data_IF_489553363962
#
_entry.id   IF_489553363962
#
_cell.length_a   1.000
_cell.length_b   1.000
_cell.length_c   1.000
_cell.angle_alpha   90.00
_cell.angle_beta   90.00
_cell.angle_gamma   90.00
#
_symmetry.space_group_name_H-M   'P 1'
#
loop_
_entity.id
_entity.type
_entity.pdbx_description
1 polymer ?
#
# COMPACT_ATOMS: atom_id res chain seq x y z
N UNK A 1 -9.44 7.08 42.13
CA UNK A 1 -9.84 6.84 40.71
C UNK A 1 -10.25 7.31 39.79
N UNK A 2 -9.99 8.93 39.79
CA UNK A 2 -10.26 9.75 38.24
C UNK A 2 -9.14 10.22 37.89
N UNK A 3 -7.52 9.86 37.76
CA UNK A 3 -6.33 10.10 37.59
C UNK A 3 -5.73 9.50 35.86
N UNK A 4 -6.62 8.39 35.57
CA UNK A 4 -6.02 6.87 35.02
C UNK A 4 -6.56 7.41 33.93
N UNK A 5 -8.04 8.24 33.63
CA UNK A 5 -8.70 8.13 32.26
C UNK A 5 -7.62 9.36 31.04
N UNK A 6 -6.72 9.88 31.41
CA UNK A 6 -6.98 11.33 30.78
C UNK A 6 -5.56 10.81 30.10
N UNK A 7 -4.91 10.08 30.67
CA UNK A 7 -3.70 9.53 29.69
C UNK A 7 -4.08 8.30 28.62
N UNK A 8 -4.92 7.84 28.37
CA UNK A 8 -5.37 7.12 27.22
C UNK A 8 -5.95 7.85 25.99
N UNK A 9 -6.58 8.69 25.88
CA UNK A 9 -7.40 9.35 25.52
C UNK A 9 -6.30 10.73 24.09
N UNK A 10 -5.25 11.17 25.03
CA UNK A 10 -3.95 11.63 24.49
C UNK A 10 -3.27 10.66 23.15
N UNK A 11 -3.72 8.98 23.07
CA UNK A 11 -3.01 8.17 22.13
C UNK A 11 -3.91 7.74 21.32
N UNK A 12 -5.06 8.42 20.89
CA UNK A 12 -5.82 8.26 20.04
C UNK A 12 -5.75 9.68 19.19
N UNK A 13 -5.28 10.45 18.87
CA UNK A 13 -5.59 11.48 17.90
C UNK A 13 -4.70 10.78 16.72
N UNK A 14 -5.05 10.77 15.43
CA UNK A 14 -3.73 10.42 14.08
C UNK A 14 -2.86 11.64 14.21
N UNK A 15 -1.69 11.33 14.49
CA UNK A 15 -1.14 12.40 13.51
C UNK A 15 -1.58 13.11 12.41
N UNK A 16 -2.37 12.71 11.91
CA UNK A 16 -3.35 13.45 10.55
C UNK A 16 -3.88 14.48 10.39
N UNK A 17 -3.74 15.46 11.56
CA UNK A 17 -4.51 16.66 11.62
C UNK A 17 -2.88 17.53 11.87
N UNK A 18 -2.05 17.51 10.58
CA UNK A 18 -1.34 18.96 10.41
C UNK A 18 -2.11 19.99 10.10
N UNK A 19 -1.98 21.09 10.92
CA UNK A 19 -2.40 22.25 10.96
C UNK A 19 -2.27 23.07 9.56
N UNK A 20 -3.08 23.33 8.34
CA UNK A 20 -2.97 23.61 7.14
C UNK A 20 -2.33 24.68 7.40
N UNK A 21 -2.38 25.76 8.17
CA UNK A 21 -1.97 27.05 8.53
C UNK A 21 -0.80 27.46 9.81
N UNK A 22 0.17 26.06 10.24
CA UNK A 22 0.82 26.09 11.18
C UNK A 22 2.37 26.70 10.34
N UNK A 23 3.18 27.83 10.82
CA UNK A 23 3.99 28.52 10.73
C UNK A 23 5.06 27.67 10.07
N UNK A 24 5.99 27.81 8.99
CA UNK A 24 6.66 26.70 8.63
C UNK A 24 8.39 27.70 9.10
N UNK A 25 9.32 27.31 9.84
CA UNK A 25 10.32 27.65 10.17
C UNK A 25 11.44 27.05 9.64
N UNK A 26 12.67 27.93 9.53
CA UNK A 26 13.80 27.09 8.52
C UNK A 26 15.29 27.24 9.81
N UNK A 27 15.70 26.45 9.73
CA UNK A 27 17.22 26.36 10.36
C UNK A 27 17.95 25.52 9.68
N UNK A 28 19.27 26.18 8.99
CA UNK A 28 19.91 25.35 7.73
C UNK A 28 19.41 24.97 7.28
N UNK A 29 19.22 24.03 6.59
CA UNK A 29 18.53 23.19 5.87
C UNK A 29 17.54 22.81 5.70
N UNK A 30 17.07 22.32 6.95
CA UNK A 30 16.07 22.07 7.55
C UNK A 30 14.76 22.93 8.03
N UNK A 31 13.46 22.37 7.17
CA UNK A 31 12.40 23.13 7.24
C UNK A 31 11.35 22.04 8.43
N UNK A 32 10.57 22.96 9.78
CA UNK A 32 9.91 22.62 10.73
C UNK A 32 9.00 23.32 11.23
N UNK A 33 8.28 22.97 11.86
CA UNK A 33 6.76 23.56 12.36
C UNK A 33 6.90 22.94 14.16
N UNK A 34 6.48 24.15 14.54
CA UNK A 34 7.00 24.25 16.22
C UNK A 34 5.26 23.98 17.01
N UNK A 35 5.07 23.01 17.56
CA UNK A 35 3.51 22.66 18.74
C UNK A 35 4.14 22.40 19.71
N UNK A 36 3.50 22.81 20.97
CA UNK A 36 3.71 22.81 22.32
C UNK A 36 5.07 22.89 22.77
N UNK A 37 6.15 23.64 22.08
CA UNK A 37 7.38 23.73 22.86
C UNK A 37 8.31 22.38 21.27
N UNK A 38 7.94 21.66 20.81
CA UNK A 38 8.53 21.16 20.09
C UNK A 38 8.64 20.98 18.78
N UNK A 39 9.42 21.10 18.04
CA UNK A 39 9.85 20.50 16.91
C UNK A 39 9.23 19.47 15.64
N UNK A 40 8.59 19.51 14.65
CA UNK A 40 8.55 18.40 13.85
C UNK A 40 8.79 18.65 12.91
N UNK A 41 10.06 18.05 12.39
CA UNK A 41 11.09 18.10 11.15
C UNK A 41 9.65 17.77 9.72
N UNK A 42 9.96 18.54 9.01
CA UNK A 42 8.97 18.70 7.41
C UNK A 42 9.39 18.88 6.32
N UNK A 43 10.67 19.28 6.32
CA UNK A 43 11.44 19.23 4.58
C UNK A 43 12.78 19.33 5.30
N UNK A 44 13.29 19.37 3.90
CA UNK A 44 15.19 19.68 3.57
C UNK A 44 15.03 20.08 2.64
N UNK A 45 16.23 21.32 3.04
CA UNK A 45 16.32 21.61 1.16
C UNK A 45 17.81 21.23 1.13
N UNK A 46 17.93 20.06 0.20
CA UNK A 46 19.06 19.09 -0.28
C UNK A 46 19.90 20.01 -0.98
N UNK A 47 19.87 20.82 -1.89
CA UNK A 47 20.84 22.15 -2.44
C UNK A 47 21.71 22.87 -1.35
N UNK A 48 20.81 23.23 -0.22
CA UNK A 48 21.56 24.09 0.89
C UNK A 48 22.68 22.99 1.49
N UNK A 49 21.95 21.37 1.84
CA UNK A 49 22.98 21.00 2.01
C UNK A 49 23.96 20.49 1.49
N UNK A 50 24.13 20.53 -0.04
CA UNK A 50 25.41 20.00 -0.93
C UNK A 50 26.57 21.38 -0.72
N UNK A 51 25.74 22.87 -1.13
CA UNK A 51 26.42 23.84 -0.54
C UNK A 51 27.79 23.84 0.59
N UNK A 52 27.28 22.96 1.47
CA UNK A 52 27.69 22.84 2.19
C UNK A 52 29.09 21.39 2.62
N UNK A 53 30.21 21.93 1.42
CA UNK A 53 31.09 21.23 1.17
C UNK A 53 31.80 20.16 1.67
N UNK A 54 30.99 19.76 2.53
CA UNK A 54 31.66 18.31 3.53
C UNK A 54 30.64 16.97 2.29
N UNK A 55 29.63 17.30 1.87
CA UNK A 55 28.64 16.34 1.57
C UNK A 55 29.30 15.81 -0.34
N UNK A 56 29.48 16.99 -1.15
CA UNK A 56 29.85 16.78 -2.64
C UNK A 56 31.29 15.75 -3.09
N UNK A 57 31.48 15.48 -1.91
CA UNK A 57 33.45 14.89 -1.90
C UNK A 57 33.80 13.97 -1.23
N UNK A 58 32.43 13.43 -0.29
CA UNK A 58 32.65 12.35 0.65
C UNK A 58 32.57 10.89 -0.42
N UNK A 59 33.68 9.92 0.14
CA UNK A 59 33.13 8.49 -0.01
C UNK A 59 32.03 8.16 0.62
N UNK A 60 30.99 7.15 -0.26
CA UNK A 60 29.86 6.52 0.31
C UNK A 60 30.19 5.30 1.04
N UNK A 61 29.44 5.43 2.49
CA UNK A 61 28.44 6.07 2.38
C UNK A 61 28.76 7.47 2.81
N UNK A 62 27.61 7.88 2.75
CA UNK A 62 27.55 9.87 3.51
C UNK A 62 26.63 9.52 4.86
N UNK A 63 27.04 9.86 6.00
CA UNK A 63 26.15 9.80 6.81
C UNK A 63 25.45 10.88 7.00
N UNK A 64 24.44 11.23 7.43
CA UNK A 64 23.37 12.05 7.00
C UNK A 64 22.20 11.93 8.45
N UNK A 65 23.04 12.94 10.33
CA UNK A 65 22.74 12.81 10.71
C UNK A 65 21.57 14.16 11.22
N UNK A 66 20.46 14.22 11.50
CA UNK A 66 19.04 14.55 11.72
C UNK A 66 19.71 15.15 13.08
N UNK A 67 19.63 16.80 13.07
CA UNK A 67 19.83 17.65 14.42
C UNK A 67 18.79 17.33 15.07
N UNK A 68 19.22 17.03 16.64
CA UNK A 68 18.15 16.90 18.01
C UNK A 68 17.55 18.23 18.58
N UNK A 69 17.65 18.93 17.95
CA UNK A 69 16.95 20.14 18.06
C UNK A 69 16.97 21.75 16.86
N UNK A 70 15.91 22.09 16.40
CA UNK A 70 16.31 22.73 15.42
C UNK A 70 15.47 24.31 16.07
N UNK A 71 16.41 25.53 15.54
CA UNK A 71 15.97 26.89 16.10
C UNK A 71 15.78 26.93 17.31
N UNK A 72 16.50 26.23 17.84
CA UNK A 72 16.72 25.77 19.76
C UNK A 72 15.16 25.03 20.52
N UNK A 73 14.12 24.45 19.39
CA UNK A 73 13.37 23.33 20.01
C UNK A 73 13.87 22.13 19.79
N UNK A 74 13.60 21.15 20.63
CA UNK A 74 13.83 19.78 20.53
C UNK A 74 13.46 18.97 19.50
N UNK A 75 13.25 18.08 18.55
CA UNK A 75 13.23 17.53 17.69
C UNK A 75 12.45 16.42 17.62
N UNK A 76 11.44 16.40 17.80
CA UNK A 76 10.15 15.04 18.57
C UNK A 76 9.54 14.15 17.47
N UNK A 77 9.25 14.80 16.09
CA UNK A 77 8.72 14.03 15.45
C UNK A 77 9.18 14.10 13.97
N UNK A 78 9.31 13.44 12.75
CA UNK A 78 9.24 13.47 11.47
C UNK A 78 8.23 13.30 10.83
N UNK A 79 7.56 14.59 10.01
CA UNK A 79 6.42 14.19 9.32
C UNK A 79 6.57 13.90 7.65
N UNK A 80 5.42 13.16 7.12
CA UNK A 80 5.45 12.36 5.93
C UNK A 80 6.13 13.02 4.87
N UNK A 81 7.01 12.28 3.88
CA UNK A 81 7.62 12.73 2.46
C UNK A 81 9.01 13.93 2.77
N UNK A 82 9.48 13.57 4.05
CA UNK A 82 10.60 14.69 4.11
C UNK A 82 11.67 14.05 3.17
N UNK A 83 11.77 12.64 2.95
CA UNK A 83 12.96 12.44 2.39
C UNK A 83 12.36 12.06 1.03
N UNK A 84 11.27 12.24 0.25
CA UNK A 84 10.79 11.87 -1.28
C UNK A 84 11.65 13.10 -1.97
N UNK A 85 11.99 13.95 -1.72
CA UNK A 85 12.37 15.37 -2.55
C UNK A 85 13.82 14.83 -3.09
N UNK A 86 14.28 13.45 -2.65
CA UNK A 86 15.78 13.18 -2.90
C UNK A 86 15.69 13.23 -4.71
N UNK A 87 14.98 13.78 -5.70
CA UNK A 87 14.86 13.92 -6.90
C UNK A 87 15.98 14.73 -7.54
N UNK A 88 16.89 15.60 -6.19
CA UNK A 88 17.80 16.32 -6.50
C UNK A 88 19.17 16.22 -5.81
N UNK A 89 19.01 14.90 -5.37
CA UNK A 89 20.07 14.42 -4.44
C UNK A 89 20.85 13.94 -5.34
N UNK A 90 22.21 14.66 -5.14
CA UNK A 90 23.02 14.46 -6.51
C UNK A 90 24.35 13.30 -6.23
N UNK A 91 23.27 12.46 -4.98
CA UNK A 91 24.15 10.94 -4.50
C UNK A 91 23.98 9.96 -5.05
N UNK A 92 23.94 9.42 -6.60
CA UNK A 92 23.53 8.10 -6.61
C UNK A 92 24.50 7.42 -6.22
N UNK A 93 24.45 7.44 -4.95
CA UNK A 93 25.61 6.76 -3.46
C UNK A 93 24.70 6.23 -2.27
N UNK A 94 24.70 5.42 -2.05
CA UNK A 94 23.90 4.91 -0.94
C UNK A 94 24.21 5.97 0.45
N UNK A 95 24.11 6.54 1.03
CA UNK A 95 23.92 7.07 2.52
C UNK A 95 23.34 6.46 3.65
N UNK A 96 23.70 6.75 4.86
CA UNK A 96 23.54 6.13 6.19
C UNK A 96 22.67 7.39 6.50
N UNK A 97 21.22 6.69 7.47
CA UNK A 97 20.45 7.93 7.81
C UNK A 97 20.46 7.74 9.52
N UNK A 98 20.86 8.88 10.07
CA UNK A 98 21.14 9.06 11.65
C UNK A 98 20.19 9.89 12.24
N UNK A 99 18.95 9.15 13.30
CA UNK A 99 17.79 9.98 13.84
C UNK A 99 18.30 10.47 15.38
N UNK A 100 18.29 11.96 15.81
CA UNK A 100 18.88 11.91 17.01
C UNK A 100 17.37 11.06 18.27
N UNK A 101 18.45 11.19 18.84
CA UNK A 101 17.99 10.61 20.21
C UNK A 101 17.09 11.82 21.14
N UNK A 102 15.51 11.93 21.79
CA UNK A 102 14.67 12.48 21.59
C UNK A 102 13.27 12.46 20.58
N UNK A 103 13.40 11.56 19.39
CA UNK A 103 12.56 11.69 18.66
C UNK A 103 11.56 10.71 18.98
N UNK A 104 10.48 10.71 19.10
CA UNK A 104 8.89 9.61 19.58
C UNK A 104 8.61 9.39 18.39
N UNK A 105 8.54 10.28 17.32
CA UNK A 105 7.44 9.35 16.25
C UNK A 105 7.72 9.87 14.85
N UNK A 106 7.41 8.88 13.99
CA UNK A 106 7.48 8.97 12.85
C UNK A 106 6.15 9.42 12.49
N UNK A 107 6.05 9.88 10.85
CA UNK A 107 5.19 9.97 10.28
C UNK A 107 4.63 8.58 9.52
N UNK A 108 3.41 8.56 9.11
CA UNK A 108 3.19 6.46 7.85
C UNK A 108 4.11 7.48 6.68
N UNK A 109 4.15 8.78 5.85
CA UNK A 109 5.04 9.00 4.61
C UNK A 109 6.68 9.48 5.08
N UNK A 110 7.24 9.05 6.22
CA UNK A 110 8.22 9.84 6.85
C UNK A 110 9.39 9.11 5.81
N UNK A 111 9.60 8.11 5.32
CA UNK A 111 10.39 7.76 4.62
C UNK A 111 9.50 7.22 2.69
N UNK A 112 8.51 8.19 2.59
CA UNK A 112 8.65 7.71 1.00
C UNK A 112 9.46 8.14 0.23
N UNK A 113 9.33 7.07 -1.04
CA UNK A 113 10.24 7.60 -1.86
C UNK A 113 12.04 8.04 -1.44
N UNK A 114 12.20 7.31 -0.16
CA UNK A 114 14.25 7.31 -0.17
C UNK A 114 14.74 5.94 -0.29
N UNK A 115 14.41 6.22 -1.60
CA UNK A 115 15.11 4.60 -2.59
C UNK A 115 16.76 4.49 -1.86
N UNK A 116 17.17 5.48 -1.43
CA UNK A 116 19.13 5.26 -1.44
C UNK A 116 19.67 5.34 -0.27
N UNK A 117 18.39 5.09 0.62
CA UNK A 117 19.29 5.32 2.22
C UNK A 117 19.51 3.67 2.20
N UNK A 118 20.94 3.18 2.52
CA UNK A 118 20.89 2.05 3.09
C UNK A 118 21.66 1.35 4.53
N UNK A 119 21.25 2.64 5.29
CA UNK A 119 21.43 2.23 6.30
C UNK A 119 20.54 3.51 7.22
N UNK A 120 19.11 3.26 8.41
CA UNK A 120 18.59 3.89 9.05
C UNK A 120 18.65 3.70 10.29
N UNK A 121 19.75 4.46 11.27
CA UNK A 121 19.19 4.61 12.63
C UNK A 121 18.71 4.82 13.41
N UNK A 122 17.20 4.32 14.09
CA UNK A 122 16.61 4.93 15.00
C UNK A 122 17.01 5.01 16.64
N UNK A 123 16.67 6.03 17.06
CA UNK A 123 16.69 6.52 18.53
C UNK A 123 15.98 4.67 19.72
N UNK A 124 16.33 5.09 20.84
CA UNK A 124 16.01 4.53 21.48
C UNK A 124 14.45 4.84 22.47
N UNK A 125 14.63 6.54 21.95
CA UNK A 125 13.29 7.22 22.01
C UNK A 125 11.99 7.02 21.37
N UNK A 126 12.13 6.25 20.47
CA UNK A 126 10.67 6.04 19.58
C UNK A 126 10.14 4.85 19.98
N UNK A 127 9.07 6.18 20.40
CA UNK A 127 7.31 5.24 20.53
C UNK A 127 6.46 5.09 19.42
N UNK A 128 6.68 5.68 18.73
CA UNK A 128 5.55 5.30 17.44
C UNK A 128 5.76 5.27 16.04
N UNK A 129 6.28 3.82 15.50
CA UNK A 129 6.27 3.61 14.00
C UNK A 129 4.98 3.05 13.36
N UNK A 130 4.32 4.14 12.50
CA UNK A 130 3.41 3.54 11.79
C UNK A 130 3.80 2.06 10.55
N UNK A 131 2.66 1.48 10.24
CA UNK A 131 2.86 0.22 9.31
C UNK A 131 3.26 0.91 8.02
N UNK A 132 3.34 0.20 7.57
CA UNK A 132 4.03 1.03 6.14
C UNK A 132 5.05 2.31 5.70
N UNK A 133 5.42 2.56 7.10
CA UNK A 133 6.37 3.63 7.25
C UNK A 133 8.11 3.77 6.77
N UNK A 134 8.45 2.11 6.51
CA UNK A 134 9.25 1.79 5.39
C UNK A 134 8.71 0.72 4.36
N UNK A 135 7.90 1.28 3.33
CA UNK A 135 7.32 0.03 2.46
C UNK A 135 8.41 0.11 1.25
N UNK A 136 9.23 1.86 1.03
CA UNK A 136 9.24 1.65 -0.14
C UNK A 136 11.30 1.89 0.17
N UNK A 137 11.43 1.55 1.20
CA UNK A 137 12.96 1.49 1.31
C UNK A 137 13.97 0.60 1.44
N UNK A 138 14.88 0.47 0.60
CA UNK A 138 15.77 -0.84 1.12
C UNK A 138 16.80 -0.64 2.03
N UNK A 139 16.68 -0.12 3.34
CA UNK A 139 17.58 -0.29 3.88
C UNK A 139 17.83 -1.08 5.03
N UNK A 140 18.84 -1.32 5.78
CA UNK A 140 19.49 -1.85 6.87
C UNK A 140 18.48 -0.93 8.13
N UNK A 141 17.64 -1.60 8.92
CA UNK A 141 17.19 -0.80 10.44
C UNK A 141 18.27 -1.42 11.27
N UNK A 142 18.39 -0.38 12.67
CA UNK A 142 18.85 -0.64 13.55
C UNK A 142 18.72 0.32 14.74
N UNK A 143 18.47 0.03 16.25
CA UNK A 143 18.64 0.27 17.27
C UNK A 143 20.01 0.04 17.97
N UNK A 144 20.91 0.70 18.18
CA UNK A 144 22.15 0.66 18.63
C UNK A 144 22.24 0.94 20.35
N UNK A 145 21.32 1.88 20.81
CA UNK A 145 20.89 1.83 21.98
C UNK A 145 19.59 1.00 22.35
N UNK A 146 19.04 0.08 21.55
CA UNK A 146 18.08 -0.31 22.18
C UNK A 146 16.83 0.40 22.20
N UNK A 147 15.26 -0.54 21.98
CA UNK A 147 14.12 0.46 21.76
C UNK A 147 13.01 -0.78 22.72
N UNK A 148 12.66 0.13 24.06
CA UNK A 148 11.75 -0.56 24.70
C UNK A 148 10.53 -1.53 24.02
N UNK A 149 9.76 -0.85 22.92
CA UNK A 149 8.50 -1.53 21.80
C UNK A 149 8.90 -2.12 21.08
N UNK A 150 10.47 -1.85 20.12
CA UNK A 150 10.62 -2.51 18.93
C UNK A 150 12.05 -2.93 19.19
N UNK A 151 11.94 -4.01 18.21
CA UNK A 151 13.25 -4.68 18.29
C UNK A 151 14.25 -4.80 16.79
N UNK A 152 14.66 -5.17 16.31
CA UNK A 152 15.50 -5.09 14.89
C UNK A 152 16.51 -6.04 15.31
N UNK A 153 15.97 -7.30 14.93
CA UNK A 153 16.63 -8.70 15.23
C UNK A 153 16.87 -9.38 13.15
N UNK A 154 17.76 -10.05 12.82
CA UNK A 154 18.16 -10.50 11.49
C UNK A 154 17.58 -10.14 10.10
N UNK A 155 17.31 -8.92 10.11
CA UNK A 155 16.77 -7.49 9.58
C UNK A 155 15.28 -7.69 9.99
N UNK A 156 14.66 -7.86 11.04
CA UNK A 156 13.44 -7.84 11.03
C UNK A 156 12.68 -6.89 11.96
N UNK A 157 12.13 -5.60 12.01
CA UNK A 157 11.25 -5.09 12.72
C UNK A 157 10.64 -5.25 12.84
N UNK A 158 10.24 -5.28 14.15
CA UNK A 158 9.11 -6.30 15.09
C UNK A 158 8.48 -5.16 16.46
N UNK A 159 7.37 -4.49 16.41
CA UNK A 159 6.53 -4.08 17.60
C UNK A 159 6.54 -5.43 18.60
N UNK A 160 6.85 -4.88 19.35
CA UNK A 160 6.75 -5.92 20.42
C UNK A 160 5.80 -6.17 21.18
N UNK A 161 4.90 -5.03 21.35
CA UNK A 161 3.91 -5.01 22.23
C UNK A 161 2.65 -5.62 21.50
N UNK A 162 2.69 -5.54 19.96
CA UNK A 162 1.52 -6.08 18.91
C UNK A 162 1.61 -7.22 18.76
N UNK A 163 3.02 -7.17 18.93
CA UNK A 163 3.53 -8.86 17.59
C UNK A 163 3.46 -8.39 16.31
N UNK A 164 3.48 -7.41 15.65
CA UNK A 164 3.81 -7.03 14.20
C UNK A 164 4.93 -7.11 13.41
N UNK A 165 5.11 -7.20 12.56
CA UNK A 165 5.99 -7.39 11.89
C UNK A 165 6.34 -5.81 10.55
N UNK A 166 6.64 -4.68 10.70
CA UNK A 166 6.53 -3.96 10.49
C UNK A 166 7.61 -3.30 9.16
N UNK A 167 8.36 -4.17 8.99
CA UNK A 167 9.03 -4.25 7.98
C UNK A 167 10.63 -5.32 7.92
N UNK A 168 10.99 -5.36 6.68
CA UNK A 168 11.99 -6.77 6.43
C UNK A 168 13.03 -6.09 5.99
N UNK A 169 14.31 -5.87 6.43
CA UNK A 169 15.24 -5.58 5.70
C UNK A 169 16.05 -6.22 4.63
N UNK A 170 17.22 -5.78 3.71
CA UNK A 170 17.79 -7.01 2.56
C UNK A 170 18.54 -8.04 3.34
N UNK A 171 18.92 -7.65 4.72
CA UNK A 171 19.99 -8.91 5.50
C UNK A 171 18.62 -9.85 5.50
N UNK A 172 17.48 -9.64 5.62
CA UNK A 172 16.02 -10.73 6.23
C UNK A 172 16.65 -11.87 5.20
N UNK A 173 16.86 -11.89 3.97
CA UNK A 173 16.40 -12.28 2.77
C UNK A 173 17.28 -13.93 3.09
N UNK A 174 16.46 -14.60 2.72
CA UNK A 174 16.71 -16.29 2.80
C UNK A 174 16.28 -16.76 4.18
N UNK A 175 16.02 -15.97 4.97
CA UNK A 175 15.78 -16.66 6.54
C UNK A 175 14.23 -16.92 7.01
N UNK A 176 13.92 -17.26 7.56
CA UNK A 176 12.43 -18.11 8.35
C UNK A 176 12.25 -16.51 9.11
N UNK A 177 10.51 -16.35 8.64
CA UNK A 177 10.22 -14.94 9.12
C UNK A 177 9.82 -15.35 10.60
N UNK A 178 9.80 -14.38 11.67
CA UNK A 178 9.34 -14.55 12.82
C UNK A 178 8.34 -14.99 13.16
N UNK A 179 8.19 -15.55 14.23
CA UNK A 179 6.64 -15.87 14.47
C UNK A 179 6.23 -14.41 15.44
N UNK A 180 5.01 -13.71 14.55
CA UNK A 180 4.42 -12.46 14.86
C UNK A 180 3.06 -12.59 14.60
N UNK A 181 2.43 -12.28 15.14
CA UNK A 181 1.03 -12.57 15.36
C UNK A 181 0.24 -11.73 14.01
N UNK A 182 0.85 -10.56 13.84
CA UNK A 182 0.53 -9.63 12.16
C UNK A 182 1.81 -9.48 11.56
N UNK A 183 1.64 -9.05 10.03
CA UNK A 183 2.24 -9.13 9.21
C UNK A 183 1.63 -7.57 8.85
N UNK A 184 2.16 -6.04 9.33
CA UNK A 184 2.03 -4.59 9.17
C UNK A 184 2.00 -4.39 7.30
N UNK A 185 1.33 -3.37 6.97
CA UNK A 185 1.44 -3.24 5.65
C UNK A 185 2.53 -2.73 4.96
N UNK A 186 2.74 -3.68 3.55
CA UNK A 186 3.86 -3.32 2.91
C UNK A 186 4.90 -4.02 3.88
N UNK A 187 4.96 -4.90 4.61
CA UNK A 187 6.35 -5.26 5.71
C UNK A 187 6.91 -6.42 5.00
N UNK A 188 6.86 -7.15 3.74
CA UNK A 188 7.44 -8.07 2.80
C UNK A 188 7.98 -7.97 1.85
N UNK A 189 7.44 -6.72 1.87
CA UNK A 189 8.13 -6.19 0.37
C UNK A 189 9.81 -6.51 -0.30
N UNK A 190 10.47 -5.94 0.63
CA UNK A 190 11.92 -6.24 0.22
C UNK A 190 12.27 -7.79 0.41
N UNK A 191 11.58 -8.48 1.07
CA UNK A 191 12.06 -9.65 1.69
C UNK A 191 11.44 -10.67 0.10
N UNK A 192 10.00 -10.41 -0.35
CA UNK A 192 9.89 -10.85 -1.57
C UNK A 192 10.68 -10.67 -3.23
N UNK A 193 10.58 -9.63 -3.13
CA UNK A 193 11.69 -9.21 -4.58
C UNK A 193 13.08 -9.73 -4.65
N UNK A 194 13.57 -10.49 -3.94
CA UNK A 194 14.55 -11.57 -4.06
C UNK A 194 14.39 -12.79 -3.85
N UNK A 195 13.39 -13.33 -3.62
CA UNK A 195 13.03 -14.66 -3.17
C UNK A 195 11.83 -15.46 -4.24
N UNK A 196 12.64 -16.19 -5.23
CA UNK A 196 11.59 -17.19 -6.06
C UNK A 196 10.68 -18.54 -5.40
N UNK A 197 10.80 -18.35 -3.85
CA UNK A 197 10.55 -19.49 -3.51
C UNK A 197 8.99 -18.95 -2.48
N UNK A 198 8.05 -19.60 -2.96
CA UNK A 198 6.47 -19.63 -1.87
C UNK A 198 7.03 -18.94 -0.39
N UNK A 199 6.09 -18.30 0.15
CA UNK A 199 6.66 -17.95 1.52
C UNK A 199 6.33 -18.96 2.44
N UNK A 200 6.93 -19.19 3.41
CA UNK A 200 6.20 -20.14 4.55
C UNK A 200 5.66 -19.51 5.52
N UNK A 201 4.88 -18.64 5.44
CA UNK A 201 3.87 -17.92 6.44
C UNK A 201 4.15 -19.01 8.03
N UNK A 202 4.21 -17.72 9.04
CA UNK A 202 4.43 -18.55 10.19
C UNK A 202 2.31 -18.59 11.19
N UNK A 203 2.75 -20.08 12.13
CA UNK A 203 1.33 -20.64 12.49
C UNK A 203 0.74 -19.59 13.45
N UNK A 204 1.69 -18.52 14.12
CA UNK A 204 0.94 -17.62 14.91
C UNK A 204 0.40 -16.77 14.18
N UNK A 205 0.37 -16.01 12.98
CA UNK A 205 -0.65 -14.91 12.37
C UNK A 205 -1.85 -15.26 12.67
N UNK A 206 -2.51 -14.14 12.96
CA UNK A 206 -3.64 -13.88 12.60
C UNK A 206 -4.36 -12.94 12.39
N UNK A 207 -3.85 -11.70 11.96
CA UNK A 207 -3.88 -10.72 10.37
C UNK A 207 -2.86 -10.75 9.58
N UNK A 208 -3.22 -9.81 8.46
CA UNK A 208 -2.19 -9.46 7.62
C UNK A 208 -2.74 -8.32 7.19
N UNK A 209 -1.46 -7.42 6.82
CA UNK A 209 -1.84 -6.01 6.22
C UNK A 209 -1.95 -5.96 4.54
N UNK A 210 -2.15 -4.86 4.31
CA UNK A 210 -2.05 -4.34 3.04
C UNK A 210 -0.92 -4.61 2.28
N UNK A 211 -0.94 -4.50 0.69
CA UNK A 211 0.40 -4.80 0.16
C UNK A 211 1.31 -5.88 0.68
N UNK A 212 1.41 -6.99 1.31
CA UNK A 212 1.66 -7.79 2.04
C UNK A 212 2.76 -8.12 0.42
N UNK A 213 2.16 -8.69 -0.65
CA UNK A 213 2.36 -9.43 -1.89
C UNK A 213 2.55 -8.59 -2.58
N UNK A 214 2.49 -7.46 -2.84
CA UNK A 214 2.53 -5.99 -3.53
C UNK A 214 3.57 -6.70 -5.08
N UNK A 215 3.59 -6.66 -6.22
CA UNK A 215 4.68 -6.58 -7.00
C UNK A 215 5.27 -7.48 -6.91
N UNK A 216 4.91 -8.86 -6.57
CA UNK A 216 6.28 -9.67 -6.24
C UNK A 216 5.97 -11.24 -6.95
N UNK A 217 7.14 -11.73 -7.84
CA UNK A 217 6.96 -13.37 -8.23
C UNK A 217 6.60 -14.27 -7.58
N UNK A 218 5.65 -14.44 -6.27
CA UNK A 218 4.67 -14.81 -5.54
C UNK A 218 3.87 -15.86 -6.02
N UNK A 219 4.30 -17.17 -6.65
CA UNK A 219 2.99 -17.64 -7.21
C UNK A 219 1.97 -18.25 -6.48
N UNK A 220 2.50 -18.52 -5.23
CA UNK A 220 1.62 -19.60 -4.24
C UNK A 220 1.55 -19.27 -2.92
N UNK A 221 0.45 -19.03 -2.08
CA UNK A 221 0.38 -18.52 -0.02
C UNK A 221 -0.72 -19.87 0.37
N UNK A 222 -0.42 -20.20 0.94
CA UNK A 222 -0.79 -20.94 2.44
C UNK A 222 -1.36 -20.32 3.32
N UNK A 223 -2.39 -19.81 3.71
CA UNK A 223 -2.88 -19.29 4.92
C UNK A 223 -2.82 -20.24 6.54
N UNK A 224 -1.97 -19.72 7.49
CA UNK A 224 -2.58 -20.91 8.32
C UNK A 224 -3.60 -20.24 9.08
N UNK A 225 -4.64 -21.42 9.78
CA UNK A 225 -5.74 -21.97 10.12
C UNK A 225 -6.39 -20.42 11.33
N UNK A 226 -5.23 -19.48 12.04
CA UNK A 226 -5.33 -18.61 12.85
C UNK A 226 -6.01 -17.23 11.96
N UNK A 227 -5.58 -16.85 10.93
CA UNK A 227 -6.06 -15.76 9.73
C UNK A 227 -7.45 -15.72 10.08
N UNK A 228 -8.12 -14.34 10.43
CA UNK A 228 -9.38 -14.24 10.49
C UNK A 228 -9.35 -13.05 9.64
N UNK A 229 -9.05 -12.52 8.95
CA UNK A 229 -9.15 -10.77 8.45
C UNK A 229 -7.44 -10.73 7.60
N UNK A 230 -7.86 -10.68 6.18
CA UNK A 230 -7.27 -9.97 5.04
C UNK A 230 -7.21 -8.71 4.87
N UNK A 231 -6.31 -8.04 4.45
CA UNK A 231 -6.60 -5.97 4.37
C UNK A 231 -6.57 -6.25 2.61
N UNK A 232 -7.35 -4.82 2.30
CA UNK A 232 -7.56 -4.76 0.94
C UNK A 232 -6.20 -4.19 0.47
N UNK A 233 -5.93 -4.80 -0.98
CA UNK A 233 -4.78 -4.97 -1.76
C UNK A 233 -3.84 -5.60 -1.61
N UNK A 234 -4.32 -6.99 -0.41
CA UNK A 234 -3.13 -8.01 0.70
C UNK A 234 -2.37 -8.41 -1.04
N UNK A 235 -2.98 -8.75 -2.20
CA UNK A 235 -2.05 -9.63 -3.09
C UNK A 235 -2.43 -8.39 -4.64
N UNK A 236 -2.37 -7.23 -4.51
CA UNK A 236 -2.35 -6.30 -5.31
C UNK A 236 -1.26 -6.69 -6.41
N UNK A 237 -1.23 -6.71 -8.01
CA UNK A 237 -0.61 -6.69 -8.79
C UNK A 237 0.44 -8.24 -8.61
N UNK A 238 0.35 -9.14 -8.15
CA UNK A 238 0.89 -10.41 -7.97
C UNK A 238 0.86 -11.67 -9.10
N UNK A 239 1.89 -12.86 -9.18
CA UNK A 239 2.24 -13.47 -10.14
C UNK A 239 1.09 -14.42 -9.43
N UNK A 240 0.26 -14.62 -8.33
CA UNK A 240 0.00 -15.43 -7.77
C UNK A 240 -1.02 -16.38 -8.56
N UNK A 241 -0.96 -17.70 -8.76
CA UNK A 241 -1.63 -18.48 -9.34
C UNK A 241 -2.43 -19.48 -8.12
N UNK A 242 -2.02 -19.79 -6.99
CA UNK A 242 -2.91 -20.39 -6.09
C UNK A 242 -3.09 -19.70 -4.85
N UNK A 243 -3.95 -20.00 -4.08
CA UNK A 243 -3.73 -19.41 -2.80
C UNK A 243 -5.02 -20.12 -1.95
N UNK A 244 -4.90 -20.65 -0.75
CA UNK A 244 -5.26 -21.48 -0.05
C UNK A 244 -5.46 -21.00 1.47
N UNK A 245 -6.63 -20.07 1.56
CA UNK A 245 -7.61 -19.13 2.51
C UNK A 245 -8.50 -20.52 3.06
N UNK A 246 -7.70 -19.57 4.98
CA UNK A 246 -7.93 -20.21 6.30
C UNK A 246 -9.73 -20.20 6.08
N UNK A 247 -10.32 -21.43 6.59
CA UNK A 247 -11.85 -21.55 7.05
C UNK A 247 -12.02 -20.51 8.30
N UNK A 248 -11.33 -20.35 8.70
CA UNK A 248 -11.57 -19.26 9.86
C UNK A 248 -11.61 -17.58 9.23
N UNK A 249 -11.65 -16.98 7.87
CA UNK A 249 -11.46 -16.18 7.47
C UNK A 249 -13.19 -15.32 6.89
N UNK A 250 -13.47 -14.42 7.07
CA UNK A 250 -14.61 -14.01 7.46
C UNK A 250 -14.93 -13.14 5.77
N UNK A 251 -14.05 -12.42 5.66
CA UNK A 251 -14.16 -11.19 4.69
C UNK A 251 -13.10 -11.68 3.50
N UNK A 252 -13.41 -11.68 2.08
CA UNK A 252 -12.37 -11.35 1.13
C UNK A 252 -12.69 -9.44 0.97
N UNK A 253 -11.55 -8.79 1.37
CA UNK A 253 -11.44 -7.07 1.31
C UNK A 253 -11.47 -6.56 -0.32
N UNK A 254 -11.96 -5.12 -0.66
CA UNK A 254 -11.93 -4.66 -1.80
C UNK A 254 -10.14 -4.87 -2.37
N UNK A 255 -10.34 -5.26 -3.47
CA UNK A 255 -8.70 -5.18 -4.39
C UNK A 255 -8.20 -6.18 -3.74
N UNK A 256 -8.55 -7.39 -2.95
CA UNK A 256 -7.54 -8.22 -2.09
C UNK A 256 -6.57 -9.18 -3.06
N UNK A 257 -6.91 -9.28 -4.68
CA UNK A 257 -6.77 -10.26 -5.46
C UNK A 257 -6.67 -9.41 -6.90
N UNK A 258 -6.42 -8.25 -6.44
CA UNK A 258 -6.79 -7.72 -7.76
C UNK A 258 -5.47 -7.69 -8.61
N UNK A 259 -5.69 -7.78 -10.07
CA UNK A 259 -4.27 -7.94 -11.07
C UNK A 259 -3.43 -9.40 -10.42
N UNK A 260 -4.35 -10.29 -10.12
CA UNK A 260 -3.77 -11.62 -10.36
C UNK A 260 -3.36 -12.45 -10.97
N UNK A 261 -2.83 -13.58 -11.05
CA UNK A 261 -2.85 -14.58 -12.20
C UNK A 261 -3.47 -15.98 -11.49
N UNK A 262 -4.43 -15.99 -10.69
CA UNK A 262 -5.23 -16.87 -9.71
C UNK A 262 -5.56 -18.01 -11.06
N UNK A 263 -5.38 -18.92 -11.13
CA UNK A 263 -6.36 -19.84 -12.10
C UNK A 263 -7.72 -20.72 -11.79
N UNK A 264 -7.57 -20.51 -10.28
CA UNK A 264 -8.73 -21.24 -9.03
C UNK A 264 -8.96 -20.32 -7.98
N UNK A 265 -9.92 -20.40 -7.77
CA UNK A 265 -10.22 -20.00 -5.80
C UNK A 265 -11.51 -20.55 -4.93
N UNK A 266 -11.11 -21.18 -4.14
CA UNK A 266 -11.95 -21.49 -2.98
C UNK A 266 -12.43 -21.00 -2.19
N UNK A 267 -13.26 -20.05 -2.09
CA UNK A 267 -13.71 -19.41 -1.48
C UNK A 267 -14.42 -20.59 0.14
N UNK A 268 -14.10 -20.15 0.96
CA UNK A 268 -14.46 -21.29 2.49
C UNK A 268 -15.77 -21.02 2.95
N UNK A 269 -16.28 -21.80 3.60
CA UNK A 269 -17.65 -21.50 3.79
C UNK A 269 -17.78 -20.73 4.98
N UNK A 270 -16.95 -20.13 5.62
CA UNK A 270 -16.85 -18.86 6.87
C UNK A 270 -17.27 -17.40 5.96
N UNK A 271 -16.76 -17.54 4.41
CA UNK A 271 -16.57 -15.93 4.37
C UNK A 271 -18.44 -15.24 3.98
N UNK A 272 -18.86 -14.40 4.73
CA UNK A 272 -19.70 -13.65 4.46
C UNK A 272 -20.23 -12.37 3.42
N UNK A 273 -18.52 -12.20 3.49
CA UNK A 273 -18.79 -10.77 2.65
C UNK A 273 -17.49 -10.86 1.45
N UNK A 274 -17.78 -10.31 0.40
CA UNK A 274 -16.73 -10.24 -0.79
C UNK A 274 -16.58 -8.58 -1.42
N UNK A 275 -15.31 -8.07 -1.25
CA UNK A 275 -15.21 -6.55 -1.12
C UNK A 275 -15.05 -6.36 -2.82
N UNK A 276 -15.21 -5.10 -3.22
CA UNK A 276 -15.75 -4.50 -4.62
C UNK A 276 -14.24 -4.88 -4.66
N UNK A 277 -13.69 -4.96 -6.33
CA UNK A 277 -12.75 -5.57 -6.95
C UNK A 277 -11.61 -6.36 -6.09
N UNK A 278 -12.68 -7.30 -5.76
CA UNK A 278 -11.87 -8.18 -4.41
C UNK A 278 -11.00 -9.27 -5.82
N UNK A 279 -11.16 -9.52 -6.60
CA UNK A 279 -11.04 -10.67 -7.73
C UNK A 279 -10.75 -10.03 -9.06
N UNK A 280 -11.09 -8.97 -9.06
CA UNK A 280 -10.94 -8.45 -10.60
C UNK A 280 -9.97 -8.00 -11.53
N UNK A 281 -9.54 -8.26 -12.47
CA UNK A 281 -8.66 -8.69 -13.57
C UNK A 281 -8.52 -7.83 -14.68
N UNK A 282 -6.83 -6.91 -15.04
CA UNK A 282 -6.91 -6.88 -16.56
C UNK A 282 -5.96 -7.82 -17.50
N UNK A 283 -5.29 -8.38 -17.51
CA UNK A 283 -4.89 -8.82 -18.56
C UNK A 283 -4.02 -10.82 -18.06
N UNK A 284 -5.19 -11.63 -18.80
CA UNK A 284 -4.28 -13.32 -18.42
C UNK A 284 -5.41 -14.21 -18.58
N UNK A 285 -4.95 -15.09 -17.79
CA UNK A 285 -5.81 -16.38 -17.69
C UNK A 285 -6.40 -16.42 -16.78
N UNK A 286 -8.36 -16.59 -17.14
CA UNK A 286 -9.65 -15.80 -16.59
C UNK A 286 -9.85 -17.20 -15.06
N UNK A 287 -9.88 -17.05 -13.90
CA UNK A 287 -11.05 -17.88 -13.55
C UNK A 287 -12.41 -17.83 -14.02
N UNK A 288 -12.55 -19.38 -14.52
CA UNK A 288 -13.37 -19.53 -15.30
C UNK A 288 -14.75 -19.57 -14.50
N UNK A 289 -14.77 -20.24 -13.11
CA UNK A 289 -15.74 -20.48 -12.47
C UNK A 289 -15.66 -20.26 -11.23
N UNK A 290 -16.26 -19.98 -10.53
CA UNK A 290 -16.48 -19.46 -8.50
C UNK A 290 -17.55 -19.95 -8.25
N UNK A 291 -17.85 -20.82 -7.12
CA UNK A 291 -18.85 -21.05 -6.51
C UNK A 291 -18.58 -20.01 -4.83
N UNK A 292 -19.64 -19.71 -4.83
CA UNK A 292 -20.23 -18.72 -3.58
C UNK A 292 -20.81 -19.49 -2.52
N UNK A 293 -19.78 -20.12 -1.63
CA UNK A 293 -20.92 -20.76 -0.54
C UNK A 293 -21.78 -19.95 0.23
N UNK A 294 -23.04 -20.64 1.12
CA UNK A 294 -24.08 -20.36 1.36
C UNK A 294 -23.86 -19.31 2.57
N UNK A 295 -22.65 -19.02 2.70
CA UNK A 295 -22.71 -18.14 3.52
C UNK A 295 -22.40 -16.53 3.59
N UNK A 296 -22.53 -16.14 2.36
CA UNK A 296 -21.85 -15.39 1.13
C UNK A 296 -22.83 -14.35 1.39
N UNK A 297 -23.86 -13.67 2.18
CA UNK A 297 -24.73 -12.36 1.82
C UNK A 297 -24.02 -11.09 1.13
N UNK A 298 -23.03 -10.76 1.18
CA UNK A 298 -22.54 -9.77 0.24
C UNK A 298 -21.85 -10.19 -0.88
N UNK A 299 -21.89 -9.22 -2.10
CA UNK A 299 -20.45 -9.14 -3.25
C UNK A 299 -20.39 -7.90 -4.15
N UNK A 300 -19.23 -7.39 -3.42
CA UNK A 300 -19.14 -5.93 -3.83
C UNK A 300 -19.16 -5.86 -5.40
N UNK A 301 -18.91 -4.39 -5.90
CA UNK A 301 -19.29 -3.98 -7.13
C UNK A 301 -17.68 -4.60 -8.03
N UNK A 302 -18.14 -5.45 -9.26
CA UNK A 302 -16.91 -5.96 -9.94
C UNK A 302 -16.05 -6.60 -9.57
N UNK A 303 -16.67 -7.34 -8.46
CA UNK A 303 -15.91 -8.69 -7.33
C UNK A 303 -15.32 -9.60 -8.08
N UNK A 304 -15.92 -9.66 -9.21
CA UNK A 304 -15.00 -10.81 -10.28
C UNK A 304 -15.08 -10.19 -11.64
N UNK A 305 -14.13 -11.17 -12.64
CA UNK A 305 -14.57 -10.69 -14.25
C UNK A 305 -15.25 -11.00 -14.55
N UNK A 306 -16.13 -10.31 -15.57
CA UNK A 306 -17.41 -10.48 -16.52
C UNK A 306 -17.58 -11.85 -16.87
N UNK A 307 -16.43 -12.13 -17.20
CA UNK A 307 -16.31 -13.59 -18.24
C UNK A 307 -16.16 -14.83 -16.91
N UNK A 308 -15.73 -14.75 -15.81
CA UNK A 308 -16.62 -15.23 -14.65
C UNK A 308 -17.70 -16.50 -14.26
N UNK A 309 -17.97 -17.09 -14.65
CA UNK A 309 -19.47 -17.96 -14.17
C UNK A 309 -19.34 -18.35 -12.49
N UNK A 310 -20.15 -17.05 -12.11
CA UNK A 310 -20.25 -17.08 -10.98
C UNK A 310 -21.70 -17.50 -9.94
N UNK A 311 -21.46 -19.00 -9.39
CA UNK A 311 -22.54 -19.33 -8.88
C UNK A 311 -23.01 -19.36 -7.60
N UNK A 312 -23.50 -18.64 -7.27
CA UNK A 312 -24.12 -18.30 -5.66
C UNK A 312 -24.89 -19.63 -5.01
N UNK A 313 -24.90 -19.97 -4.00
CA UNK A 313 -25.31 -21.17 -2.88
C UNK A 313 -26.70 -20.43 -1.76
N UNK A 314 -26.26 -19.25 -2.01
CA UNK A 314 -26.98 -18.40 -1.04
C UNK A 314 -27.94 -17.77 -2.16
N UNK A 315 -29.57 -18.05 -2.12
CA UNK A 315 -30.43 -17.57 -3.28
C UNK A 315 -30.59 -15.66 -2.87
N UNK A 316 -30.33 -15.42 -1.90
CA UNK A 316 -30.61 -13.90 -1.51
C UNK A 316 -29.20 -13.16 -0.86
N UNK A 317 -27.87 -13.63 -1.48
CA UNK A 317 -27.16 -12.60 -1.75
C UNK A 317 -27.11 -11.54 -2.07
N UNK A 318 -26.72 -10.62 -2.09
CA UNK A 318 -26.86 -8.95 -2.68
C UNK A 318 -25.72 -8.57 -3.19
N UNK A 319 -25.47 -8.63 -4.86
CA UNK A 319 -24.75 -8.07 -5.53
C UNK A 319 -24.71 -6.33 -6.05
N UNK A 320 -23.51 -5.87 -5.21
CA UNK A 320 -23.82 -4.62 -5.23
C UNK A 320 -23.41 -3.47 -6.44
N UNK A 321 -24.39 -2.75 -6.49
CA UNK A 321 -24.84 -2.17 -8.00
C UNK A 321 -23.78 -0.77 -7.92
N UNK A 322 -23.45 -0.59 -9.17
CA UNK A 322 -22.23 0.26 -9.29
C UNK A 322 -22.99 1.93 -8.50
N UNK A 323 -24.12 1.99 -8.47
CA UNK A 323 -24.64 3.22 -7.91
C UNK A 323 -24.63 3.27 -6.25
N UNK A 324 -24.34 1.83 -5.93
CA UNK A 324 -24.32 1.83 -4.12
C UNK A 324 -23.39 1.91 -3.44
N UNK A 325 -22.29 1.44 -4.66
CA UNK A 325 -20.46 1.08 -4.60
C UNK A 325 -20.47 2.94 -4.77
N UNK A 326 -20.82 3.97 -5.58
CA UNK A 326 -20.68 5.16 -5.67
C UNK A 326 -20.92 6.02 -3.74
N UNK A 327 -22.28 5.80 -4.07
CA UNK A 327 -22.96 6.03 -2.86
C UNK A 327 -22.15 5.92 -1.81
N UNK A 328 -21.27 4.74 -1.37
CA UNK A 328 -20.40 4.08 -0.56
C UNK A 328 -18.87 4.97 -0.28
N UNK A 329 -18.45 5.35 -1.47
CA UNK A 329 -16.89 6.02 -2.08
C UNK A 329 -17.43 7.64 -1.86
N UNK A 330 -18.21 8.19 -1.33
CA UNK A 330 -18.48 9.94 -1.53
C UNK A 330 -16.97 10.99 -2.09
N UNK A 331 -15.90 10.03 -1.40
CA UNK A 331 -14.25 10.45 -1.11
C UNK A 331 -13.53 10.44 -3.00
N UNK A 332 -14.38 9.34 -3.43
CA UNK A 332 -14.17 9.71 -4.97
C UNK A 332 -14.72 10.74 -5.31
N UNK A 333 -14.05 11.67 -6.22
CA UNK A 333 -14.86 12.97 -6.71
C UNK A 333 -14.67 12.26 -8.39
N UNK A 334 -15.61 11.52 -8.57
CA UNK A 334 -15.70 11.14 -10.08
C UNK A 334 -15.68 12.30 -11.36
N UNK A 335 -15.74 13.37 -10.29
CA UNK A 335 -15.42 14.45 -11.23
C UNK A 335 -13.96 14.95 -11.30
N UNK A 336 -13.07 14.88 -10.65
CA UNK A 336 -11.67 15.40 -10.46
C UNK A 336 -11.21 14.38 -11.61
N UNK A 337 -9.51 15.07 -11.99
CA UNK A 337 -8.67 14.77 -12.96
C UNK A 337 -8.09 13.25 -12.17
N UNK A 338 -8.35 13.59 -10.94
CA UNK A 338 -7.36 12.19 -9.94
C UNK A 338 -7.84 10.84 -9.75
N UNK A 339 -9.46 11.30 -10.49
CA UNK A 339 -10.68 9.63 -10.48
C UNK A 339 -10.24 9.28 -11.74
N UNK A 340 -9.66 10.18 -12.56
CA UNK A 340 -9.33 9.61 -13.99
C UNK A 340 -8.35 8.51 -14.11
N UNK A 341 -7.31 8.16 -13.34
CA UNK A 341 -6.99 7.05 -13.19
C UNK A 341 -7.50 5.30 -13.23
N UNK A 342 -8.37 5.91 -12.55
CA UNK A 342 -8.74 3.99 -12.53
C UNK A 342 -9.61 3.66 -14.00
N UNK A 343 -8.91 2.95 -14.46
CA UNK A 343 -9.03 2.61 -15.99
C UNK A 343 -9.73 0.94 -15.66
N UNK A 344 -11.12 1.29 -16.08
CA UNK A 344 -12.26 0.12 -16.41
C UNK A 344 -12.27 -0.64 -17.69
N UNK A 345 -12.03 -1.94 -17.70
CA UNK A 345 -12.29 -2.61 -18.94
C UNK A 345 -13.90 -2.96 -18.68
N UNK A 346 -14.23 -3.40 -19.86
CA UNK A 346 -15.30 -4.88 -20.64
C UNK A 346 -14.62 -5.65 -21.02
N UNK A 347 -13.85 -5.63 -21.31
CA UNK A 347 -12.83 -6.99 -22.05
C UNK A 347 -12.74 -6.41 -23.13
N UNK A 348 -13.24 -5.54 -24.28
CA UNK A 348 -12.90 -4.67 -25.16
C UNK A 348 -12.48 -3.59 -25.61
N UNK A 349 -13.32 -2.55 -24.27
CA UNK A 349 -13.00 -1.38 -24.24
C UNK A 349 -12.93 -1.16 -22.78
N UNK A 350 -11.79 -0.21 -23.21
CA UNK A 350 -11.02 0.41 -21.52
C UNK A 350 -11.67 2.12 -21.79
N UNK A 351 -12.31 2.19 -20.17
CA UNK A 351 -13.19 3.38 -20.23
C UNK A 351 -12.60 4.28 -18.78
N UNK A 352 -13.04 5.08 -18.52
CA UNK A 352 -12.92 6.05 -17.07
C UNK A 352 -14.32 6.11 -16.74
N UNK A 353 -14.94 6.64 -15.47
CA UNK A 353 -16.28 7.11 -15.22
C UNK A 353 -15.92 8.64 -14.89
N UNK A 354 -17.22 9.27 -14.90
CA UNK A 354 -17.50 10.46 -15.05
C UNK A 354 -18.92 10.26 -14.34
N UNK A 355 -18.60 11.89 -13.96
CA UNK A 355 -20.32 12.37 -13.42
C UNK A 355 -21.33 12.32 -13.90
N UNK A 356 -21.01 12.27 -15.64
CA UNK A 356 -21.89 12.23 -17.00
C UNK A 356 -22.32 10.47 -17.04
N UNK A 357 -21.27 9.61 -16.76
CA UNK A 357 -21.29 8.44 -17.66
C UNK A 357 -19.89 7.76 -18.02
N UNK A 358 -20.08 6.55 -18.54
CA UNK A 358 -18.77 6.07 -19.79
C UNK A 358 -17.79 7.08 -20.26
N UNK A 359 -16.37 7.33 -20.06
CA UNK A 359 -15.72 7.85 -21.27
C UNK A 359 -14.83 6.71 -21.97
N UNK A 360 -15.17 6.31 -22.90
CA UNK A 360 -13.89 5.95 -23.63
C UNK A 360 -12.83 5.82 -24.45
N UNK A 361 -11.71 5.14 -23.90
CA UNK A 361 -10.24 5.91 -23.85
C UNK A 361 -9.67 5.12 -25.02
N UNK A 362 -10.14 3.46 -24.88
CA UNK A 362 -9.22 2.34 -25.62
C UNK A 362 -10.09 1.28 -26.20
N UNK A 363 -9.90 0.97 -27.65
CA UNK A 363 -10.29 0.12 -28.28
C UNK A 363 -9.42 -0.85 -28.79
N UNK A 364 -8.56 -0.77 -28.06
CA UNK A 364 -7.26 -1.97 -29.03
C UNK A 364 -7.53 -3.51 -28.91
N UNK A 365 -7.71 -3.73 -28.04
CA UNK A 365 -8.60 -5.15 -27.54
C UNK A 365 -9.47 -5.81 -28.89
N UNK A 366 -10.27 -4.62 -29.43
CA UNK A 366 -11.11 -5.24 -30.48
C UNK A 366 -10.63 -5.22 -31.51
N UNK A 367 -9.62 -4.55 -31.82
CA UNK A 367 -9.48 -4.95 -33.37
C UNK A 367 -7.55 -6.01 -32.98
N UNK A 368 -7.59 -6.72 -31.81
CA UNK A 368 -6.93 -8.10 -31.35
C UNK A 368 -7.43 -9.20 -31.60
N UNK A 369 -8.91 -9.09 -31.74
CA UNK A 369 -9.74 -10.12 -32.09
C UNK A 369 -9.48 -11.14 -33.59
N UNK A 370 -9.50 -12.67 -33.85
CA UNK A 370 -9.21 -13.18 -34.68
C UNK A 370 -9.72 -13.24 -35.32
N UNK A 371 -11.18 -12.42 -36.14
CA UNK A 371 -12.35 -11.73 -36.74
C UNK A 371 -12.50 -10.94 -36.35
N UNK A 372 -11.91 -9.57 -36.90
CA UNK A 372 -12.38 -8.04 -36.65
C UNK A 372 -13.58 -7.79 -37.53
N UNK A 373 -14.63 -7.16 -37.25
CA UNK A 373 -15.66 -7.25 -37.66
C UNK A 373 -15.92 -5.60 -38.25
N UNK A 374 -16.04 -5.84 -39.36
CA UNK A 374 -16.27 -4.15 -40.55
C UNK A 374 -16.95 -3.16 -39.84
N UNK A 375 -17.11 -3.30 -38.70
CA UNK A 375 -18.00 -2.08 -38.14
C UNK A 375 -17.68 -2.25 -36.81
N UNK A 376 -17.23 -1.25 -36.20
CA UNK A 376 -16.69 -1.18 -34.27
C UNK A 376 -18.45 -0.34 -33.59
N UNK A 377 -19.04 -1.42 -33.38
CA UNK A 377 -20.03 -1.01 -32.40
C UNK A 377 -19.52 -0.13 -30.76
N UNK A 378 -20.35 1.03 -30.99
CA UNK A 378 -19.72 1.23 -29.92
C UNK A 378 -21.00 1.08 -28.28
N UNK A 379 -21.40 0.29 -27.91
CA UNK A 379 -21.87 -0.32 -26.78
C UNK A 379 -22.58 1.10 -26.21
N UNK A 380 -24.12 1.02 -25.60
CA UNK A 380 -24.75 2.41 -25.40
C UNK A 380 -24.72 2.62 -23.83
N UNK A 381 -23.53 1.40 -23.14
CA UNK A 381 -23.09 1.34 -22.01
C UNK A 381 -22.16 0.78 -21.44
N UNK A 382 -20.81 0.80 -20.65
CA UNK A 382 -20.05 0.37 -20.66
C UNK A 382 -19.84 0.23 -18.30
N UNK A 383 -19.87 -0.97 -18.48
CA UNK A 383 -19.89 -1.68 -16.84
C UNK A 383 -20.86 -0.65 -16.06
N UNK A 384 -22.06 -0.81 -17.12
CA UNK A 384 -23.61 -0.36 -16.38
C UNK A 384 -23.70 1.05 -16.64
N UNK A 385 -22.97 2.08 -16.97
CA UNK A 385 -22.92 3.24 -17.18
C UNK A 385 -22.90 3.86 -18.85
N UNK A 386 -23.68 4.78 -19.02
CA UNK A 386 -24.07 5.69 -20.36
C UNK A 386 -22.93 5.75 -20.84
N UNK A 387 -22.49 5.12 -22.34
CA UNK A 387 -21.34 6.45 -22.79
C UNK A 387 -21.75 7.38 -23.59
N UNK A 388 -20.68 8.42 -22.56
CA UNK A 388 -21.05 9.94 -22.66
C UNK A 388 -20.03 10.69 -23.57
N UNK A 389 -18.96 10.24 -24.04
CA UNK A 389 -17.95 10.72 -24.40
C UNK A 389 -16.91 9.52 -25.14
N UNK A 390 -16.22 10.11 -25.63
CA UNK A 390 -14.80 9.13 -26.51
C UNK A 390 -13.84 10.11 -26.29
N UNK A 391 -12.79 9.39 -25.73
CA UNK A 391 -11.64 9.92 -25.48
C UNK A 391 -10.74 10.49 -26.82
N UNK A 392 -9.95 11.27 -26.96
CA UNK A 392 -8.89 11.89 -27.79
C UNK A 392 -8.19 11.10 -28.74
N UNK A 393 -7.72 9.70 -27.89
CA UNK A 393 -6.48 9.02 -28.52
C UNK A 393 -7.06 7.70 -28.67
N UNK A 394 -8.19 7.39 -28.81
CA UNK A 394 -9.08 6.23 -29.16
C UNK A 394 -8.99 5.34 -30.39
N UNK A 395 -8.68 6.43 -31.77
CA UNK A 395 -8.14 6.03 -33.03
C UNK A 395 -7.08 6.27 -33.33
N UNK A 396 -5.79 6.74 -32.53
CA UNK A 396 -4.63 7.38 -32.20
C UNK A 396 -3.71 6.26 -33.02
N UNK A 397 -4.26 4.94 -32.41
CA UNK A 397 -3.22 3.86 -33.00
C UNK A 397 -3.58 3.30 -34.31
N UNK A 398 -4.79 3.82 -35.03
CA UNK A 398 -4.99 3.05 -36.48
C UNK A 398 -4.25 3.53 -37.74
N UNK A 399 -3.04 4.09 -37.34
CA UNK A 399 -2.11 4.72 -38.44
C UNK A 399 -1.25 3.69 -38.85
N UNK A 400 -1.27 2.96 -38.69
CA UNK A 400 -0.09 1.49 -39.14
C UNK A 400 -0.44 0.76 -40.57
#
# INVERSE_FOLDING_TARGET
MKKLLWVLILLLLPLTAWAEDAEIHRDGAFFYQITDGEATLTGCDWDAMQADSLYMFAEPPVSLEIPATLGGYPVTAIGGWLFSSLDGCPVDAPFELVLPEGLRALDADAFADCYYAAKVTLPATLEIIPEGCFDRIEAEIDFPNGNPRYSCENGFLIDNTTQTLLYTAPSSHGTALPAVRRLGDGSLLNWLWYDDDDPVLPNTLESVGSYIFYDCGVTRVTFPDGITELSPYTFYCTDLQEVHLPASLREIPDYCFWNCQLTALTIPDGVTRIGAHAIDWFTGEIIGAVTLPASVEFVGYCAFPDECDVTALNPQVHFETAAEYAERHPEYDWDSDEAADVLYSDGLFDYELSSRGAVLLDCSRFFNQPEIPDVLEIPATLGGYPVTAIGGWLFSSLDG
#
